data_IF_590326019472
#
_entry.id   IF_590326019472
#
_cell.length_a   1.000
_cell.length_b   1.000
_cell.length_c   1.000
_cell.angle_alpha   90.00
_cell.angle_beta   90.00
_cell.angle_gamma   90.00
#
_symmetry.space_group_name_H-M   'P 1'
#
loop_
_entity.id
_entity.type
_entity.pdbx_description
1 polymer ?
#
# COMPACT_ATOMS: atom_id res chain seq x y z
N UNK A 1 6.94 7.11 1.47
CA UNK A 1 7.68 7.94 2.46
C UNK A 1 8.82 7.84 1.61
N UNK A 2 9.39 8.54 2.37
CA UNK A 2 11.50 8.87 2.05
C UNK A 2 12.01 9.42 3.50
N UNK A 3 13.12 8.53 3.84
CA UNK A 3 14.00 8.39 4.92
C UNK A 3 15.33 8.23 4.38
N UNK A 4 15.77 9.15 5.10
CA UNK A 4 18.05 8.98 5.02
C UNK A 4 18.14 8.11 6.57
N UNK A 5 19.34 7.67 5.90
CA UNK A 5 20.12 7.18 7.16
C UNK A 5 21.66 6.78 6.51
N UNK A 6 22.70 6.60 7.63
CA UNK A 6 23.64 5.80 7.80
C UNK A 6 23.85 4.65 6.97
N UNK A 7 22.70 3.77 7.21
CA UNK A 7 23.16 2.28 7.46
C UNK A 7 21.30 1.83 6.44
N UNK A 8 21.30 0.41 5.55
CA UNK A 8 20.08 -0.02 5.36
C UNK A 8 19.28 -0.26 6.50
N UNK A 9 19.73 -1.21 7.87
CA UNK A 9 19.09 -1.33 9.05
C UNK A 9 18.60 0.03 9.61
N UNK A 10 19.00 1.27 9.68
CA UNK A 10 19.03 2.52 10.05
C UNK A 10 17.18 3.03 9.64
N UNK A 11 17.74 3.47 7.73
CA UNK A 11 16.10 2.97 7.14
C UNK A 11 15.25 2.45 7.51
N UNK A 12 15.57 1.04 7.34
CA UNK A 12 14.34 -0.17 8.01
C UNK A 12 13.57 0.55 9.06
N UNK A 13 14.65 1.17 9.95
CA UNK A 13 13.82 1.27 11.75
C UNK A 13 13.20 2.72 11.09
N UNK A 14 13.60 3.83 10.56
CA UNK A 14 12.90 5.00 10.48
C UNK A 14 12.07 4.82 9.31
N UNK A 15 11.49 3.98 8.34
CA UNK A 15 10.61 3.77 7.84
C UNK A 15 9.58 2.50 9.08
N UNK A 16 10.10 1.67 9.34
CA UNK A 16 8.91 1.26 9.99
C UNK A 16 8.00 2.30 11.53
N UNK A 17 8.95 3.07 12.08
CA UNK A 17 8.35 4.20 13.12
C UNK A 17 7.65 4.66 12.92
N UNK A 18 7.77 5.14 11.08
CA UNK A 18 6.44 5.99 10.51
C UNK A 18 5.43 5.27 10.02
N UNK A 19 4.99 3.99 10.30
CA UNK A 19 3.63 3.09 9.94
C UNK A 19 2.64 3.65 10.42
N UNK A 20 1.91 4.32 10.24
CA UNK A 20 0.12 4.54 10.82
C UNK A 20 -0.30 3.39 11.34
N UNK A 21 -1.07 3.50 12.06
CA UNK A 21 -1.50 1.92 12.99
C UNK A 21 -3.24 1.61 11.30
N UNK A 22 -3.06 0.49 11.09
CA UNK A 22 -3.72 -0.22 10.74
C UNK A 22 -2.87 -0.09 9.12
N UNK A 23 -1.83 0.33 8.88
CA UNK A 23 -0.92 -0.30 7.59
C UNK A 23 0.36 -0.67 8.01
N UNK A 24 0.75 -1.20 7.08
CA UNK A 24 1.64 -2.39 6.93
C UNK A 24 2.50 -1.90 6.19
N UNK A 25 4.47 -1.90 6.26
CA UNK A 25 5.28 -2.30 5.27
C UNK A 25 5.26 -3.41 4.37
N UNK A 26 5.22 -2.54 3.15
CA UNK A 26 5.34 -3.71 1.67
C UNK A 26 6.73 -4.09 1.62
N UNK A 27 7.47 -2.76 1.02
CA UNK A 27 8.78 -3.05 0.89
C UNK A 27 9.46 -1.77 0.79
N UNK A 28 10.76 -1.62 1.10
CA UNK A 28 11.20 -0.32 0.06
C UNK A 28 12.88 -0.19 -0.73
N UNK A 29 12.72 0.97 -1.49
CA UNK A 29 13.85 0.83 -2.83
C UNK A 29 14.43 2.34 -1.93
N UNK A 30 15.68 1.62 -1.58
CA UNK A 30 16.93 2.40 -1.40
C UNK A 30 17.91 2.80 -2.39
N UNK A 31 18.89 3.64 -2.49
CA UNK A 31 20.14 4.49 -3.19
C UNK A 31 21.07 4.71 -2.12
N UNK A 32 22.70 4.43 -2.24
CA UNK A 32 22.99 5.00 -1.39
C UNK A 32 24.10 5.54 -2.27
N UNK A 33 24.72 7.27 -1.43
CA UNK A 33 25.18 7.76 -2.26
C UNK A 33 27.03 7.47 -1.81
N UNK A 34 27.68 7.69 -2.52
CA UNK A 34 29.14 7.42 -2.47
C UNK A 34 29.41 8.21 -0.80
N UNK A 35 28.98 9.34 -0.44
CA UNK A 35 29.10 9.72 0.75
C UNK A 35 28.64 8.61 2.02
N UNK A 36 28.24 7.85 2.00
CA UNK A 36 28.17 6.43 2.44
C UNK A 36 26.74 6.95 3.46
N UNK A 37 26.12 7.89 2.72
CA UNK A 37 24.46 7.78 3.04
C UNK A 37 23.59 7.24 1.88
N UNK A 38 22.16 6.47 3.01
CA UNK A 38 21.56 5.96 2.38
C UNK A 38 20.28 6.71 2.19
N UNK A 39 19.61 6.73 1.32
CA UNK A 39 18.00 7.25 0.81
C UNK A 39 17.00 6.06 0.65
N UNK A 40 16.36 5.92 1.26
CA UNK A 40 14.71 4.83 0.97
C UNK A 40 13.86 5.36 1.10
N UNK A 41 13.12 4.89 -0.09
CA UNK A 41 11.78 4.84 -0.56
C UNK A 41 10.92 4.11 0.34
N UNK A 42 10.49 4.27 1.36
CA UNK A 42 9.55 2.85 1.81
C UNK A 42 8.00 3.06 1.32
N UNK A 43 7.33 1.86 0.83
CA UNK A 43 6.02 1.64 0.52
C UNK A 43 5.05 0.96 1.57
N UNK A 44 4.33 1.82 1.96
CA UNK A 44 3.15 1.06 2.79
C UNK A 44 1.84 0.43 2.00
N UNK A 45 1.44 -0.29 2.76
CA UNK A 45 -0.19 -1.30 2.22
C UNK A 45 -1.12 -0.76 3.35
N UNK A 46 -2.55 -0.27 3.37
CA UNK A 46 -3.17 -0.40 4.61
C UNK A 46 -3.61 -1.79 4.48
N UNK A 47 -3.79 -2.24 5.63
CA UNK A 47 -4.84 -3.37 6.20
C UNK A 47 -6.33 -3.30 6.45
N UNK A 48 -6.93 -1.92 6.23
CA UNK A 48 -7.99 -2.05 6.23
C UNK A 48 -9.04 -2.56 4.59
N UNK A 49 -9.46 -3.10 5.54
CA UNK A 49 -10.25 -4.33 3.75
C UNK A 49 -12.17 -3.65 4.12
N UNK A 50 -12.39 -3.20 3.29
CA UNK A 50 -13.83 -2.91 3.18
C UNK A 50 -14.77 -3.93 2.28
N UNK A 51 -16.03 -3.87 2.65
CA UNK A 51 -16.76 -5.04 1.83
C UNK A 51 -17.63 -3.81 0.88
N UNK A 52 -17.96 -3.61 -0.39
CA UNK A 52 -18.56 -3.22 -1.59
C UNK A 52 -19.53 -3.63 -1.79
N UNK A 53 -21.06 -3.44 -1.94
CA UNK A 53 -22.21 -3.84 -2.17
C UNK A 53 -22.50 -3.60 -3.43
N UNK A 54 -22.89 -4.07 -4.47
CA UNK A 54 -23.62 -4.03 -6.02
C UNK A 54 -24.42 -4.59 -6.51
N UNK A 55 -25.26 -4.42 -6.66
CA UNK A 55 -26.18 -5.39 -7.26
C UNK A 55 -25.73 -4.94 -9.38
N UNK A 56 -26.06 -5.83 -10.42
CA UNK A 56 -25.83 -5.71 -11.78
C UNK A 56 -26.22 -6.85 -12.06
N UNK A 57 -27.20 -7.39 -13.07
CA UNK A 57 -27.89 -7.99 -14.00
C UNK A 57 -27.44 -9.36 -14.48
N UNK A 58 -25.54 -8.74 -14.49
CA UNK A 58 -24.81 -9.97 -14.85
C UNK A 58 -23.57 -9.39 -14.09
N UNK A 59 -23.14 -10.82 -14.02
CA UNK A 59 -21.45 -10.38 -13.45
C UNK A 59 -20.61 -9.63 -13.82
N UNK A 60 -20.27 -9.40 -15.27
CA UNK A 60 -19.45 -8.47 -15.76
C UNK A 60 -19.87 -6.78 -15.59
N UNK A 61 -21.54 -6.41 -15.51
CA UNK A 61 -22.00 -5.05 -14.92
C UNK A 61 -21.69 -4.52 -13.41
N UNK A 62 -22.19 -5.67 -12.40
CA UNK A 62 -21.62 -5.98 -11.10
C UNK A 62 -20.19 -5.59 -11.39
N UNK A 63 -19.42 -6.09 -11.79
CA UNK A 63 -17.42 -6.05 -11.59
C UNK A 63 -17.34 -5.16 -12.09
N UNK A 64 -18.13 -4.11 -13.25
CA UNK A 64 -18.04 -2.67 -13.47
C UNK A 64 -18.44 -1.68 -12.77
N UNK A 65 -19.57 -1.90 -12.01
CA UNK A 65 -19.79 -1.26 -11.15
C UNK A 65 -19.23 -0.98 -9.94
N UNK A 66 -18.71 -2.29 -9.59
CA UNK A 66 -17.40 -2.39 -8.08
C UNK A 66 -16.47 -1.82 -8.47
N UNK A 67 -15.59 -1.78 -9.53
CA UNK A 67 -14.66 -1.15 -9.82
C UNK A 67 -14.61 0.33 -9.61
N UNK A 68 -15.85 0.99 -9.97
CA UNK A 68 -16.11 2.12 -10.07
C UNK A 68 -16.21 2.41 -9.40
N UNK A 69 -16.15 1.78 -8.00
CA UNK A 69 -16.62 2.12 -6.71
C UNK A 69 -15.88 2.03 -5.51
N UNK A 70 -14.66 1.41 -6.19
CA UNK A 70 -13.16 1.01 -5.61
C UNK A 70 -12.35 2.79 -5.51
N UNK A 71 -12.61 2.98 -3.77
CA UNK A 71 -12.19 4.27 -3.67
C UNK A 71 -10.47 4.14 -4.25
N UNK A 72 -10.01 5.78 -4.43
CA UNK A 72 -8.80 5.97 -4.90
C UNK A 72 -7.30 5.58 -4.24
N UNK A 73 -6.68 5.14 -4.25
CA UNK A 73 -5.60 3.85 -3.61
C UNK A 73 -5.77 2.77 -2.93
N UNK A 74 -7.12 2.30 -3.02
CA UNK A 74 -7.53 1.45 -2.84
C UNK A 74 -6.97 0.31 -3.62
N UNK A 75 -7.39 -1.43 -3.38
CA UNK A 75 -6.86 -2.91 -4.46
C UNK A 75 -8.34 -3.16 -3.98
N UNK A 76 -9.31 -3.84 -5.46
CA UNK A 76 -10.00 -4.98 -4.91
C UNK A 76 -9.26 -6.15 -4.91
N UNK A 77 -9.14 -6.50 -3.98
CA UNK A 77 -8.71 -8.14 -3.29
C UNK A 77 -9.42 -9.55 -3.65
N UNK A 78 -10.50 -8.99 -3.39
CA UNK A 78 -11.80 -10.43 -3.50
C UNK A 78 -13.12 -10.17 -4.33
N UNK A 79 -13.61 -11.13 -4.65
CA UNK A 79 -14.73 -10.87 -5.26
C UNK A 79 -15.45 -11.93 -5.04
N UNK A 80 -16.88 -12.02 -4.57
CA UNK A 80 -17.43 -13.13 -4.19
C UNK A 80 -19.55 -13.12 -4.05
N UNK A 81 -19.97 -14.16 -4.36
CA UNK A 81 -21.64 -13.93 -4.57
C UNK A 81 -21.55 -13.54 -2.57
N UNK A 82 -22.96 -12.43 -2.19
CA UNK A 82 -23.61 -12.30 -1.03
C UNK A 82 -24.22 -13.17 -1.02
#
# INVERSE_FOLDING_TARGET
MTVEGDSLSRVAELINAQVPDGWVFSHMETEQSTNGVVVAVGHLRSLETREIDVEGDEYGAAYTALRAMVPEGWQLVATGPR
#
